data_IF_864778559122
#
_entry.id   IF_864778559122
#
_cell.length_a   1.000
_cell.length_b   1.000
_cell.length_c   1.000
_cell.angle_alpha   90.00
_cell.angle_beta   90.00
_cell.angle_gamma   90.00
#
_symmetry.space_group_name_H-M   'P 1'
#
loop_
_entity.id
_entity.type
_entity.pdbx_description
1 polymer ?
#
# COMPACT_ATOMS: atom_id res chain seq x y z
N UNK A 1 -35.01 -17.90 -28.50
CA UNK A 1 -33.94 -18.21 -29.89
C UNK A 1 -32.61 -17.66 -29.64
N UNK A 2 -31.73 -18.73 -29.11
CA UNK A 2 -29.85 -18.54 -28.46
C UNK A 2 -29.51 -18.98 -30.00
N UNK A 3 -28.60 -18.31 -31.16
CA UNK A 3 -27.46 -18.71 -31.79
C UNK A 3 -26.39 -19.16 -30.82
N UNK A 4 -26.30 -20.41 -31.18
CA UNK A 4 -25.28 -20.77 -30.86
C UNK A 4 -23.91 -20.24 -31.89
N UNK A 5 -23.27 -19.51 -31.42
CA UNK A 5 -21.51 -18.98 -32.37
C UNK A 5 -20.95 -20.10 -32.34
N UNK A 6 -20.62 -20.56 -33.87
CA UNK A 6 -19.65 -21.19 -34.67
C UNK A 6 -18.31 -20.95 -35.07
N UNK A 7 -17.57 -20.32 -34.09
CA UNK A 7 -15.87 -20.19 -34.78
C UNK A 7 -15.69 -20.78 -36.11
N UNK A 8 -15.45 -19.94 -37.58
CA UNK A 8 -14.90 -20.74 -37.90
C UNK A 8 -13.24 -20.90 -38.45
N UNK A 9 -12.37 -21.98 -39.10
CA UNK A 9 -11.20 -22.50 -39.18
C UNK A 9 -9.99 -21.36 -38.83
N UNK A 10 -10.21 -19.99 -39.57
CA UNK A 10 -9.07 -19.12 -39.89
C UNK A 10 -8.89 -18.54 -38.44
N UNK A 11 -9.78 -18.56 -37.33
CA UNK A 11 -9.81 -17.83 -36.09
C UNK A 11 -8.71 -18.71 -35.22
N UNK A 12 -8.74 -20.24 -35.55
CA UNK A 12 -7.90 -20.88 -34.67
C UNK A 12 -6.27 -21.03 -35.02
N UNK A 13 -5.97 -19.99 -35.95
CA UNK A 13 -4.52 -20.14 -36.52
C UNK A 13 -3.44 -18.93 -35.32
N UNK A 14 -4.32 -17.77 -34.83
CA UNK A 14 -3.21 -16.62 -33.87
C UNK A 14 -3.34 -17.04 -32.73
N UNK A 15 -3.45 -17.64 -31.99
CA UNK A 15 -2.83 -18.31 -30.90
C UNK A 15 -1.83 -18.40 -30.80
N UNK A 16 -0.85 -18.29 -31.03
CA UNK A 16 0.78 -18.63 -31.23
C UNK A 16 1.88 -17.72 -31.16
N UNK A 17 2.42 -17.70 -30.65
CA UNK A 17 3.67 -16.21 -30.11
C UNK A 17 3.30 -15.02 -30.34
N UNK A 18 3.38 -14.36 -29.15
CA UNK A 18 3.76 -13.77 -28.50
C UNK A 18 4.88 -13.88 -27.54
N UNK A 19 6.07 -13.59 -27.50
CA UNK A 19 7.23 -13.57 -26.94
C UNK A 19 7.17 -12.28 -26.26
N UNK A 20 6.40 -11.93 -25.73
CA UNK A 20 7.03 -10.73 -24.56
C UNK A 20 8.32 -10.93 -23.71
N UNK A 21 9.10 -10.82 -23.82
CA UNK A 21 10.38 -11.45 -22.65
C UNK A 21 9.75 -10.81 -21.10
N UNK A 22 9.35 -11.92 -20.63
CA UNK A 22 9.34 -11.46 -19.05
C UNK A 22 10.81 -12.01 -18.72
N UNK A 23 11.57 -11.13 -18.22
CA UNK A 23 12.79 -10.82 -17.82
C UNK A 23 12.57 -11.07 -16.38
N UNK A 24 12.34 -11.99 -15.59
CA UNK A 24 12.26 -12.81 -14.50
C UNK A 24 13.58 -12.09 -13.41
N UNK A 25 13.95 -11.19 -13.23
CA UNK A 25 15.08 -10.54 -12.08
C UNK A 25 14.57 -11.51 -10.91
N UNK A 26 14.76 -12.25 -10.38
CA UNK A 26 15.14 -12.78 -8.47
C UNK A 26 15.47 -11.35 -7.92
N UNK A 27 14.44 -10.17 -7.77
CA UNK A 27 14.72 -9.17 -6.96
C UNK A 27 14.96 -10.32 -5.49
N UNK A 28 15.97 -10.25 -5.11
CA UNK A 28 17.25 -10.65 -4.01
C UNK A 28 15.61 -10.43 -2.62
N UNK A 29 14.47 -11.08 -2.10
CA UNK A 29 14.09 -10.63 -0.88
C UNK A 29 15.57 -10.94 0.07
N UNK A 30 15.95 -10.13 0.36
CA UNK A 30 16.95 -9.91 1.55
C UNK A 30 15.73 -10.11 2.69
N UNK A 31 15.86 -11.07 3.02
CA UNK A 31 14.98 -11.67 4.51
C UNK A 31 16.09 -10.63 5.56
N UNK A 32 15.79 -9.80 6.01
CA UNK A 32 16.50 -9.29 6.34
C UNK A 32 15.87 -9.98 8.15
N UNK A 33 16.43 -10.95 8.21
CA UNK A 33 16.14 -11.57 10.09
C UNK A 33 16.00 -10.12 10.74
N UNK A 34 14.52 -10.57 11.18
CA UNK A 34 13.78 -10.02 12.75
C UNK A 34 14.57 -10.21 14.12
N UNK A 35 15.71 -9.26 13.93
CA UNK A 35 16.65 -9.33 15.22
C UNK A 35 15.65 -8.05 15.71
N UNK A 36 14.70 -8.80 16.56
CA UNK A 36 14.72 -7.67 17.74
C UNK A 36 15.69 -7.04 18.68
N UNK A 37 15.40 -5.70 18.99
CA UNK A 37 16.16 -5.25 19.81
C UNK A 37 17.30 -4.11 19.03
N UNK A 38 16.89 -2.93 18.57
CA UNK A 38 17.23 -1.79 18.61
C UNK A 38 16.42 -0.53 18.87
N UNK A 39 16.67 0.22 19.98
CA UNK A 39 15.48 1.20 20.38
C UNK A 39 16.05 2.72 20.07
N UNK A 40 15.64 3.26 18.99
CA UNK A 40 14.97 5.00 19.10
C UNK A 40 16.44 5.36 18.55
N UNK A 41 16.17 5.80 17.21
CA UNK A 41 16.34 7.42 17.71
C UNK A 41 16.08 7.73 15.95
N UNK A 42 15.30 8.76 15.55
CA UNK A 42 14.59 9.14 13.85
C UNK A 42 13.34 8.40 13.47
N UNK A 43 12.51 8.52 13.85
CA UNK A 43 10.93 8.15 12.98
C UNK A 43 11.09 7.77 11.86
N UNK A 44 10.96 6.19 12.24
CA UNK A 44 10.58 5.62 10.76
C UNK A 44 8.92 6.11 10.36
N UNK A 45 8.74 6.66 9.18
CA UNK A 45 7.59 7.57 8.79
C UNK A 45 6.60 6.39 8.15
N UNK A 46 7.28 5.54 8.11
CA UNK A 46 6.40 4.16 7.79
C UNK A 46 5.36 3.48 8.07
N UNK A 47 5.23 3.58 9.54
CA UNK A 47 4.69 2.78 10.35
C UNK A 47 3.34 3.30 10.90
N UNK A 48 2.11 3.50 10.49
CA UNK A 48 1.18 3.83 10.88
C UNK A 48 0.52 4.49 12.11
N UNK A 49 0.02 5.25 12.45
CA UNK A 49 -0.68 5.21 14.16
C UNK A 49 -1.87 3.93 14.42
N UNK A 50 -1.75 3.61 15.84
CA UNK A 50 -2.68 2.58 16.18
C UNK A 50 -4.29 3.39 15.59
N UNK A 51 -5.09 2.28 15.36
CA UNK A 51 -6.00 2.70 14.13
C UNK A 51 -7.25 3.36 15.54
N UNK A 52 -7.24 2.83 17.22
CA UNK A 52 -7.62 2.79 18.39
C UNK A 52 -7.72 4.32 18.93
N UNK A 53 -6.44 4.36 18.47
CA UNK A 53 -6.09 5.88 18.84
C UNK A 53 -6.40 6.78 17.97
N UNK A 54 -6.47 6.69 16.73
CA UNK A 54 -6.23 7.46 16.05
C UNK A 54 -7.96 7.58 15.86
N UNK A 55 -8.72 6.80 15.89
CA UNK A 55 -10.53 6.76 16.11
C UNK A 55 -11.27 7.31 17.41
N UNK A 56 -11.03 7.15 18.27
CA UNK A 56 -11.59 6.44 19.63
C UNK A 56 -11.69 8.15 19.85
N UNK A 57 -10.72 9.26 19.66
CA UNK A 57 -11.01 10.75 20.01
C UNK A 57 -11.90 11.32 18.61
N UNK A 58 -11.99 10.77 17.57
CA UNK A 58 -13.08 11.51 16.65
C UNK A 58 -14.43 10.92 16.43
N UNK A 59 -15.03 11.95 15.98
CA UNK A 59 -16.56 11.89 15.15
C UNK A 59 -16.62 11.09 13.85
N UNK A 60 -17.37 10.01 13.99
CA UNK A 60 -17.47 9.17 12.53
C UNK A 60 -17.58 9.67 11.52
N UNK A 61 -18.36 11.15 11.32
CA UNK A 61 -18.52 11.82 10.21
C UNK A 61 -16.99 12.65 9.62
N UNK A 62 -15.68 12.50 10.40
CA UNK A 62 -14.81 13.44 9.75
C UNK A 62 -13.73 12.60 9.52
N UNK A 63 -13.17 12.73 7.73
CA UNK A 63 -11.92 12.34 7.65
C UNK A 63 -11.01 12.41 8.16
N UNK A 64 -10.01 11.51 8.66
CA UNK A 64 -9.12 11.45 9.17
C UNK A 64 -7.90 11.09 8.42
N UNK A 65 -6.85 11.40 8.63
CA UNK A 65 -5.64 11.26 7.69
C UNK A 65 -4.68 10.07 8.56
N UNK A 66 -5.02 8.73 8.41
CA UNK A 66 -4.20 7.81 9.26
C UNK A 66 -2.56 8.26 9.34
N UNK A 67 -2.27 8.71 7.87
CA UNK A 67 -0.86 8.78 7.95
C UNK A 67 -0.55 10.24 7.78
N UNK A 68 -1.30 10.61 8.77
CA UNK A 68 -0.99 12.35 8.75
C UNK A 68 0.77 13.04 8.77
N UNK A 69 1.87 11.86 9.54
CA UNK A 69 2.86 12.16 10.13
C UNK A 69 3.18 11.69 8.38
N UNK A 70 3.44 10.36 7.74
CA UNK A 70 4.21 10.69 6.70
C UNK A 70 3.59 11.55 5.46
N UNK A 71 2.39 12.13 5.36
CA UNK A 71 2.07 13.12 5.08
C UNK A 71 2.93 14.21 5.43
N UNK A 72 3.24 14.41 5.99
CA UNK A 72 3.92 15.71 6.94
C UNK A 72 5.58 15.68 6.27
N UNK A 73 5.82 14.46 6.29
CA UNK A 73 7.31 14.06 5.63
C UNK A 73 7.46 14.12 4.53
N UNK A 74 6.55 13.63 3.62
CA UNK A 74 6.34 14.08 2.20
C UNK A 74 6.34 15.44 1.90
N UNK A 75 5.61 16.54 2.33
CA UNK A 75 5.38 17.79 2.43
C UNK A 75 7.15 18.17 2.41
N UNK A 76 7.65 17.78 3.99
CA UNK A 76 9.07 18.49 3.87
C UNK A 76 10.09 18.09 2.94
N UNK A 77 10.13 16.94 2.24
CA UNK A 77 11.08 16.45 1.39
C UNK A 77 10.63 17.73 -0.11
N UNK A 78 9.79 17.66 -0.03
CA UNK A 78 8.97 18.54 -1.56
C UNK A 78 9.60 20.45 -0.82
N UNK A 79 9.66 20.79 0.28
CA UNK A 79 10.09 21.76 0.85
C UNK A 79 12.00 22.22 0.28
N UNK A 80 12.31 21.02 0.70
CA UNK A 80 14.10 21.06 1.20
C UNK A 80 14.53 20.57 -0.40
N UNK A 81 13.23 19.79 -1.37
CA UNK A 81 13.94 19.76 -3.13
C UNK A 81 13.31 20.66 -3.78
N UNK A 82 13.32 21.99 -3.56
CA UNK A 82 12.40 22.76 -4.29
C UNK A 82 11.60 22.24 -5.21
N UNK A 83 10.37 20.85 -4.28
CA UNK A 83 8.93 20.70 -4.90
C UNK A 83 9.12 19.52 -5.93
N UNK A 84 10.84 19.07 -6.41
CA UNK A 84 11.12 17.81 -7.35
C UNK A 84 10.42 16.39 -6.20
N UNK A 85 9.60 15.80 -7.22
CA UNK A 85 8.92 14.76 -6.88
C UNK A 85 9.59 13.45 -6.84
N UNK A 86 10.51 14.05 -7.94
CA UNK A 86 11.47 12.59 -8.74
C UNK A 86 11.89 12.19 -7.14
N UNK A 87 13.03 12.96 -6.60
CA UNK A 87 13.68 12.63 -5.55
C UNK A 87 12.68 12.72 -3.97
N UNK A 88 11.52 12.54 -4.10
CA UNK A 88 10.71 12.09 -2.90
C UNK A 88 9.99 11.31 -2.93
N UNK A 89 10.31 9.96 -4.17
CA UNK A 89 9.61 8.95 -4.20
C UNK A 89 9.28 7.86 -3.29
N UNK A 90 10.24 7.60 -2.50
CA UNK A 90 10.34 7.00 -1.35
C UNK A 90 9.61 7.85 0.06
N UNK A 91 9.02 8.85 0.27
CA UNK A 91 8.26 9.25 1.04
C UNK A 91 7.38 8.68 0.64
N UNK A 92 6.97 9.01 -0.38
CA UNK A 92 5.40 8.97 -1.22
C UNK A 92 5.49 7.11 -1.03
N UNK A 93 6.22 6.79 -1.30
CA UNK A 93 5.71 5.43 -1.19
C UNK A 93 5.23 4.69 0.16
N UNK A 94 5.92 5.39 1.48
CA UNK A 94 6.14 5.15 3.02
C UNK A 94 4.19 5.70 3.08
N UNK A 95 4.23 6.64 2.31
CA UNK A 95 2.64 7.17 2.47
C UNK A 95 1.91 6.04 1.91
N UNK A 96 2.03 5.58 1.20
CA UNK A 96 1.18 4.79 0.15
C UNK A 96 0.83 3.62 1.06
N UNK A 97 2.03 2.72 1.73
CA UNK A 97 2.02 1.62 2.12
C UNK A 97 1.28 2.39 3.67
N UNK A 98 1.66 3.14 4.08
CA UNK A 98 1.02 3.19 5.41
C UNK A 98 -0.35 3.20 5.52
N UNK A 99 -1.45 3.86 4.37
CA UNK A 99 -2.62 3.77 4.20
C UNK A 99 -3.02 2.66 4.05
N UNK A 100 -2.37 1.30 2.79
CA UNK A 100 -3.02 0.25 2.75
C UNK A 100 -2.82 -0.97 3.66
N UNK A 101 -1.36 -0.85 5.07
CA UNK A 101 -1.66 -1.19 6.17
C UNK A 101 -2.82 -0.83 7.05
N UNK A 102 -2.97 0.39 7.24
CA UNK A 102 -4.08 1.06 7.70
C UNK A 102 -5.57 -0.10 6.99
N UNK A 103 -5.85 0.54 5.98
CA UNK A 103 -7.26 -0.17 5.43
C UNK A 103 -6.90 -2.13 5.60
N UNK A 104 -6.01 -2.35 5.86
CA UNK A 104 -5.99 -4.40 5.65
C UNK A 104 -5.77 -4.14 7.34
N UNK A 105 -5.78 -3.44 8.29
CA UNK A 105 -5.69 -3.11 9.65
C UNK A 105 -7.32 -3.41 10.13
N UNK A 106 -8.07 -2.23 9.59
CA UNK A 106 -9.25 -2.17 9.86
C UNK A 106 -10.31 -3.40 8.85
N UNK A 107 -9.74 -3.51 8.11
CA UNK A 107 -10.33 -4.92 7.60
C UNK A 107 -10.47 -6.28 8.38
N UNK A 108 -8.91 -6.67 8.67
CA UNK A 108 -8.81 -7.80 9.51
C UNK A 108 -9.22 -7.51 11.43
N UNK A 109 -9.61 -6.13 11.51
CA UNK A 109 -10.33 -6.01 12.82
C UNK A 109 -11.40 -6.39 12.47
N UNK A 110 -12.53 -5.90 12.14
CA UNK A 110 -13.77 -6.38 11.21
C UNK A 110 -13.73 -8.10 10.71
N UNK A 111 -12.80 -8.59 10.81
CA UNK A 111 -12.83 -10.12 10.65
C UNK A 111 -12.87 -10.56 12.02
N UNK A 112 -11.83 -9.80 12.45
CA UNK A 112 -11.42 -10.52 14.27
C UNK A 112 -12.71 -10.39 15.17
N UNK A 113 -13.16 -9.22 14.80
CA UNK A 113 -13.88 -8.64 16.12
C UNK A 113 -13.40 -8.15 16.73
N UNK A 114 -12.45 -7.11 16.90
CA UNK A 114 -11.60 -6.56 17.48
C UNK A 114 -12.16 -5.82 18.67
N UNK A 115 -12.03 -6.13 20.10
CA UNK A 115 -13.28 -5.29 20.69
C UNK A 115 -12.39 -3.22 20.81
N UNK A 116 -13.29 -2.60 20.80
CA UNK A 116 -13.05 -0.92 20.63
C UNK A 116 -12.86 -0.46 19.20
N UNK A 117 -12.95 -1.35 18.47
CA UNK A 117 -12.39 -1.24 16.77
C UNK A 117 -13.87 -0.39 15.98
N UNK A 118 -15.12 -0.85 16.66
CA UNK A 118 -16.31 -0.22 15.74
C UNK A 118 -17.15 0.23 17.07
N UNK A 119 -16.69 0.74 18.05
CA UNK A 119 -17.17 1.25 19.42
C UNK A 119 -16.88 2.56 19.51
#
# INVERSE_FOLDING_TARGET
>A
MSSQYKPTPEEASTSASSSYLSSSSPRTSTTTTSTSTVHATASDPSQPQDFISVMSYKTPSKYTDPCAHAAKLSMKCLDDNAYDRSKCGDVFNQYRECKKAWINQRRQDRLNNRPGAFD
#
